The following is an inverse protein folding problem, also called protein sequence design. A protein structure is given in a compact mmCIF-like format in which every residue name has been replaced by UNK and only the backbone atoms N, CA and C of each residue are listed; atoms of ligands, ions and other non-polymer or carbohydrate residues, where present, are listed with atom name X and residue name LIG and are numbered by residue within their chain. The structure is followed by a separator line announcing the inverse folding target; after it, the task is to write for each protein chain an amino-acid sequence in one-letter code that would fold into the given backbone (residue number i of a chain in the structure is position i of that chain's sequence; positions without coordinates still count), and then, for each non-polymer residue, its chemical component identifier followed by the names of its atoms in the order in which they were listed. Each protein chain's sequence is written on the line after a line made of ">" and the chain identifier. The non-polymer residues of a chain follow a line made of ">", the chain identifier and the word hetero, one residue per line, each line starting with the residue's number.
data_IF_588716902138
#
_entry.id   IF_588716902138
#
_cell.length_a   1.000
_cell.length_b   1.000
_cell.length_c   1.000
_cell.angle_alpha   90.00
_cell.angle_beta   90.00
_cell.angle_gamma   90.00
#
_symmetry.space_group_name_H-M   'P 1'
#
loop_
_entity.id
_entity.type
_entity.pdbx_description
1 polymer ?
#
# COMPACT_ATOMS: atom_id res chain seq x y z
N UNK A 1 -10.77 -2.71 20.49
CA UNK A 1 -11.65 -2.44 19.98
C UNK A 1 -11.43 -1.63 18.81
N UNK A 2 -11.36 -1.22 17.37
CA UNK A 2 -11.27 -0.45 16.39
C UNK A 2 -11.95 0.94 17.01
N UNK A 3 -11.40 1.80 16.39
CA UNK A 3 -12.45 3.25 16.31
C UNK A 3 -12.67 3.87 14.65
N UNK A 4 -13.62 3.61 14.69
CA UNK A 4 -14.18 3.88 13.06
C UNK A 4 -13.23 5.27 12.48
N UNK A 5 -12.68 5.14 11.33
CA UNK A 5 -11.80 5.80 10.36
C UNK A 5 -12.21 7.55 10.30
N UNK A 6 -13.45 7.87 10.51
CA UNK A 6 -13.90 9.23 10.30
C UNK A 6 -13.58 9.81 11.82
N UNK A 7 -13.93 9.03 12.81
CA UNK A 7 -13.82 9.64 14.14
C UNK A 7 -11.90 9.65 14.46
N UNK A 8 -11.61 8.59 13.86
CA UNK A 8 -9.70 8.68 14.35
C UNK A 8 -9.05 9.98 13.70
N UNK A 9 -9.92 10.61 12.32
CA UNK A 9 -9.21 11.26 11.53
C UNK A 9 -9.34 12.63 12.27
N UNK A 10 -10.95 12.91 12.85
CA UNK A 10 -11.40 13.81 13.53
C UNK A 10 -10.23 14.43 14.76
N UNK A 11 -10.01 13.06 15.61
CA UNK A 11 -9.78 13.23 16.84
C UNK A 11 -7.97 13.77 16.50
N UNK A 12 -7.67 13.70 15.11
CA UNK A 12 -6.26 14.01 14.82
C UNK A 12 -6.04 15.39 13.79
N UNK A 13 -7.05 16.40 13.79
CA UNK A 13 -7.28 17.45 13.59
C UNK A 13 -8.59 17.55 12.12
N UNK A 14 -8.84 16.88 11.31
CA UNK A 14 -9.36 16.76 10.39
C UNK A 14 -10.86 17.44 10.65
N UNK A 15 -10.91 18.70 9.89
CA UNK A 15 -12.64 18.93 10.40
C UNK A 15 -13.51 17.95 10.19
N UNK A 16 -14.97 17.89 10.74
CA UNK A 16 -15.69 17.07 10.70
C UNK A 16 -16.51 16.36 9.36
N UNK A 17 -16.47 17.31 8.68
CA UNK A 17 -16.61 16.94 6.93
C UNK A 17 -15.35 16.67 5.83
N UNK A 18 -14.18 17.32 6.45
CA UNK A 18 -13.32 16.79 6.01
C UNK A 18 -12.86 15.79 6.20
N UNK A 19 -13.00 14.90 7.50
CA UNK A 19 -12.66 13.37 8.03
C UNK A 19 -14.10 12.51 7.34
N UNK A 20 -15.04 13.40 6.51
CA UNK A 20 -15.91 12.31 6.38
C UNK A 20 -16.14 12.04 5.26
N UNK A 21 -15.33 13.14 4.30
CA UNK A 21 -14.69 13.08 2.82
C UNK A 21 -13.71 11.98 2.49
N UNK A 22 -12.43 12.32 3.69
CA UNK A 22 -11.64 11.35 3.64
C UNK A 22 -12.04 10.03 3.89
N UNK A 23 -12.91 9.61 5.13
CA UNK A 23 -13.03 8.04 4.99
C UNK A 23 -13.78 7.29 3.98
N UNK A 24 -14.67 8.63 3.60
CA UNK A 24 -15.36 7.93 1.94
C UNK A 24 -14.19 7.32 1.19
N UNK A 25 -13.61 8.56 0.97
CA UNK A 25 -12.31 7.79 -0.06
C UNK A 25 -11.73 7.17 0.07
N UNK A 26 -11.17 7.08 1.39
CA UNK A 26 -10.15 5.58 1.55
C UNK A 26 -10.91 4.63 1.32
N UNK A 27 -12.30 4.39 1.74
CA UNK A 27 -12.89 3.14 1.64
C UNK A 27 -13.03 2.85 0.49
N UNK A 28 -13.88 3.98 -0.74
CA UNK A 28 -13.88 3.39 -2.13
C UNK A 28 -12.34 2.96 -2.60
N UNK A 29 -11.60 3.48 -2.05
CA UNK A 29 -10.00 3.23 -2.70
C UNK A 29 -9.74 2.29 -2.36
N UNK A 30 -10.22 1.51 -0.89
CA UNK A 30 -9.79 0.35 -0.72
C UNK A 30 -10.25 -1.04 -1.49
N UNK A 31 -11.86 -0.76 -1.73
CA UNK A 31 -12.76 -1.77 -2.35
C UNK A 31 -12.04 -1.82 -3.91
N UNK A 32 -11.52 -0.82 -4.22
CA UNK A 32 -11.07 -0.86 -5.71
C UNK A 32 -9.49 -2.11 -5.89
N UNK A 33 -8.92 -1.65 -4.93
CA UNK A 33 -7.89 -2.46 -4.54
C UNK A 33 -7.80 -3.47 -4.15
N UNK A 34 -9.10 -3.94 -2.88
CA UNK A 34 -9.05 -5.33 -2.90
C UNK A 34 -9.73 -6.02 -3.88
N UNK A 35 -10.70 -5.48 -4.86
CA UNK A 35 -11.14 -6.10 -6.07
C UNK A 35 -10.09 -6.00 -6.98
N UNK A 36 -9.39 -5.75 -7.50
CA UNK A 36 -8.10 -5.37 -8.40
C UNK A 36 -7.31 -6.18 -7.62
N UNK A 37 -6.83 -7.18 -6.67
CA UNK A 37 -6.24 -7.96 -6.12
C UNK A 37 -6.56 -9.40 -6.26
N UNK A 38 -8.10 -9.04 -5.55
CA UNK A 38 -8.80 -10.63 -6.15
C UNK A 38 -8.45 -11.13 -7.62
N UNK A 39 -9.09 -9.79 -8.56
CA UNK A 39 -8.82 -10.03 -10.25
C UNK A 39 -7.66 -10.67 -10.61
N UNK A 40 -6.77 -9.92 -9.99
CA UNK A 40 -5.35 -10.74 -10.01
C UNK A 40 -4.73 -11.53 -9.66
N UNK A 41 -5.28 -12.37 -8.85
CA UNK A 41 -5.09 -13.46 -8.15
C UNK A 41 -5.75 -15.00 -8.84
N UNK A 42 -6.81 -14.45 -9.50
CA UNK A 42 -7.26 -15.71 -10.68
C UNK A 42 -5.98 -16.20 -10.74
N UNK A 43 -6.39 -17.93 -11.08
CA UNK A 43 -5.53 -18.56 -11.64
C UNK A 43 -4.86 -17.99 -12.98
N UNK A 44 -5.74 -18.25 -13.91
CA UNK A 44 -5.76 -17.32 -15.35
C UNK A 44 -4.93 -16.19 -15.24
N UNK A 45 -4.75 -15.60 -14.93
CA UNK A 45 -4.43 -13.64 -14.77
C UNK A 45 -3.20 -13.57 -13.84
N UNK A 46 -2.74 -14.53 -12.89
CA UNK A 46 -1.96 -14.94 -12.11
C UNK A 46 -0.67 -15.92 -12.76
N UNK A 47 -1.10 -16.76 -13.41
CA UNK A 47 -0.24 -17.60 -14.71
C UNK A 47 0.37 -16.93 -15.78
N UNK A 48 -0.65 -15.87 -16.36
CA UNK A 48 -0.42 -14.73 -17.48
C UNK A 48 0.40 -13.89 -16.86
N UNK A 49 0.50 -13.26 -15.46
CA UNK A 49 1.59 -12.38 -14.74
C UNK A 49 2.99 -12.89 -14.77
N UNK A 50 3.28 -14.25 -14.22
CA UNK A 50 4.44 -14.92 -14.09
C UNK A 50 5.01 -15.10 -15.38
N UNK A 51 4.18 -15.49 -16.19
CA UNK A 51 4.94 -15.40 -17.90
C UNK A 51 5.29 -14.21 -17.90
N UNK A 52 5.32 -12.64 -17.38
CA UNK A 52 5.77 -11.65 -18.08
C UNK A 52 6.66 -11.46 -17.65
N UNK A 53 7.64 -10.82 -18.29
CA UNK A 53 9.36 -10.89 -18.38
C UNK A 53 9.62 -9.79 -17.35
N UNK A 54 10.74 -10.24 -15.93
CA UNK A 54 10.57 -9.01 -15.02
C UNK A 54 9.67 -9.65 -14.10
N UNK A 55 8.72 -10.59 -14.11
CA UNK A 55 7.47 -10.80 -12.99
C UNK A 55 8.32 -11.02 -11.82
N UNK A 56 8.80 -12.20 -12.43
CA UNK A 56 9.61 -13.07 -11.01
C UNK A 56 10.85 -12.92 -10.89
N UNK A 57 11.51 -12.86 -9.74
CA UNK A 57 12.52 -12.51 -8.91
C UNK A 57 13.39 -13.77 -9.69
N UNK A 58 14.91 -13.74 -8.91
CA UNK A 58 15.45 -15.13 -9.44
C UNK A 58 15.69 -16.54 -8.59
N UNK A 59 15.54 -17.55 -9.15
CA UNK A 59 15.29 -18.64 -8.41
C UNK A 59 16.09 -18.89 -7.05
N UNK A 60 15.44 -18.77 -6.00
CA UNK A 60 15.97 -19.40 -4.86
C UNK A 60 15.41 -20.55 -4.44
N UNK A 61 16.89 -21.62 -4.07
CA UNK A 61 16.75 -22.98 -4.24
C UNK A 61 16.30 -23.23 -2.58
N UNK A 62 15.33 -23.88 -2.17
CA UNK A 62 14.91 -23.97 -0.13
C UNK A 62 14.98 -25.50 -0.34
N UNK A 63 17.09 -25.22 -0.02
CA UNK A 63 17.56 -27.10 0.09
C UNK A 63 16.49 -27.93 1.40
N UNK A 64 15.69 -27.29 1.98
CA UNK A 64 15.18 -27.97 3.28
C UNK A 64 13.91 -28.82 2.49
N UNK A 65 13.11 -28.30 1.48
CA UNK A 65 12.02 -28.68 0.84
C UNK A 65 12.18 -28.65 -0.31
N UNK A 66 13.35 -29.19 -0.62
CA UNK A 66 13.16 -29.67 -2.13
C UNK A 66 12.78 -28.55 -3.29
N UNK A 67 12.19 -27.48 -3.16
CA UNK A 67 11.75 -26.88 -4.38
C UNK A 67 13.01 -25.74 -4.55
N UNK A 68 12.04 -24.86 -5.42
CA UNK A 68 12.70 -23.77 -6.38
C UNK A 68 11.05 -23.09 -5.93
N UNK A 69 12.06 -21.58 -5.35
CA UNK A 69 11.06 -20.53 -5.34
C UNK A 69 11.18 -19.19 -6.36
N UNK A 70 10.37 -18.71 -7.01
CA UNK A 70 10.41 -17.08 -7.22
C UNK A 70 9.60 -16.80 -6.46
N UNK A 71 10.11 -15.10 -6.18
CA UNK A 71 9.49 -14.09 -5.17
C UNK A 71 8.94 -13.36 -6.61
N UNK A 72 7.86 -12.43 -6.31
CA UNK A 72 7.04 -11.53 -7.27
C UNK A 72 8.89 -10.23 -7.46
N UNK A 73 8.78 -9.63 -8.03
CA UNK A 73 9.31 -8.27 -8.48
C UNK A 73 8.42 -7.17 -8.05
N UNK A 74 8.75 -6.31 -6.71
CA UNK A 74 8.04 -5.29 -6.37
C UNK A 74 7.55 -4.74 -7.47
N UNK A 75 8.16 -3.72 -8.29
CA UNK A 75 7.84 -2.77 -9.60
C UNK A 75 6.71 -3.68 -10.40
N UNK A 76 6.91 -4.82 -10.64
CA UNK A 76 6.46 -5.32 -11.94
C UNK A 76 5.10 -5.97 -11.01
N UNK A 77 4.80 -6.28 -9.76
CA UNK A 77 3.99 -6.49 -9.32
C UNK A 77 2.67 -5.23 -8.74
N UNK A 78 3.44 -4.03 -8.72
CA UNK A 78 2.76 -2.98 -8.74
C UNK A 78 2.31 -2.76 -9.71
N UNK A 79 3.17 -2.50 -11.10
CA UNK A 79 2.49 -1.70 -12.40
C UNK A 79 1.48 -3.17 -12.42
N UNK A 80 1.55 -4.63 -12.56
CA UNK A 80 0.32 -5.34 -12.76
C UNK A 80 -0.88 -4.96 -11.92
N UNK A 81 -0.56 -4.86 -10.77
CA UNK A 81 -2.14 -4.56 -10.20
C UNK A 81 -2.71 -3.31 -10.53
N UNK A 82 -2.01 -2.03 -10.41
CA UNK A 82 -2.44 -0.91 -11.33
C UNK A 82 -3.22 -0.88 -12.76
N UNK A 83 -2.66 -2.07 -13.54
CA UNK A 83 -3.89 -2.32 -14.25
C UNK A 83 -5.43 -2.89 -14.53
N UNK A 84 -5.13 -3.65 -13.10
CA UNK A 84 -6.13 -4.21 -12.45
C UNK A 84 -7.10 -3.30 -12.11
N UNK A 85 -6.71 -2.43 -11.45
CA UNK A 85 -7.27 -1.02 -10.36
C UNK A 85 -7.67 -0.48 -11.50
N UNK A 86 -7.12 0.33 -12.44
CA UNK A 86 -7.83 0.80 -13.17
C UNK A 86 -8.99 0.57 -14.36
N UNK A 87 -9.02 -0.99 -14.21
CA UNK A 87 -9.74 -1.57 -14.94
C UNK A 87 -11.18 -1.32 -14.14
N UNK A 88 -10.86 -1.80 -13.16
CA UNK A 88 -12.11 -1.79 -11.62
C UNK A 88 -12.77 -0.33 -11.61
N UNK A 89 -11.86 0.51 -11.51
CA UNK A 89 -12.28 1.71 -11.63
C UNK A 89 -13.38 2.38 -12.77
N UNK A 90 -12.94 2.28 -14.00
CA UNK A 90 -13.31 2.21 -15.37
C UNK A 90 -14.92 1.54 -15.35
N UNK A 91 -14.79 0.00 -14.71
CA UNK A 91 -15.76 -0.58 -14.61
C UNK A 91 -16.65 -0.25 -13.50
N UNK A 92 -17.00 0.92 -12.52
CA UNK A 92 -17.56 1.99 -12.14
C UNK A 92 -18.80 2.48 -12.39
N UNK A 93 -19.97 2.27 -12.05
CA UNK A 93 -21.33 3.34 -12.27
C UNK A 93 -20.97 4.96 -12.17
N UNK A 94 -21.42 5.18 -13.55
CA UNK A 94 -20.89 7.01 -13.85
C UNK A 94 -21.26 7.39 -12.33
N UNK A 95 -22.47 7.56 -11.52
CA UNK A 95 -22.89 8.04 -10.24
C UNK A 95 -21.89 7.69 -9.09
N UNK A 96 -20.81 6.98 -8.91
CA UNK A 96 -20.17 6.42 -8.16
C UNK A 96 -19.08 7.48 -7.61
N UNK A 97 -19.24 7.62 -6.36
CA UNK A 97 -18.18 8.40 -5.83
C UNK A 97 -16.79 8.95 -6.18
N UNK A 98 -15.71 7.84 -6.78
CA UNK A 98 -14.82 7.82 -7.48
C UNK A 98 -14.71 8.33 -8.64
N UNK A 99 -15.87 8.12 -9.30
CA UNK A 99 -16.16 8.66 -10.98
C UNK A 99 -16.44 10.20 -10.77
N UNK A 100 -17.62 10.60 -9.40
CA UNK A 100 -17.71 12.03 -9.57
C UNK A 100 -16.95 12.75 -9.14
N UNK A 101 -15.88 12.45 -8.52
CA UNK A 101 -14.70 13.46 -7.73
C UNK A 101 -13.50 13.01 -8.79
N UNK A 102 -13.42 12.51 -9.91
CA UNK A 102 -13.09 12.24 -11.27
C UNK A 102 -11.31 11.89 -10.37
N UNK A 103 -11.41 10.66 -10.01
CA UNK A 103 -10.09 10.28 -9.05
C UNK A 103 -8.99 9.17 -9.90
N UNK A 104 -8.39 9.19 -9.74
CA UNK A 104 -7.43 9.25 -10.46
C UNK A 104 -6.61 8.08 -9.80
N UNK A 105 -5.63 6.78 -10.72
CA UNK A 105 -5.08 6.06 -9.49
C UNK A 105 -3.83 6.02 -10.74
N UNK A 106 -2.37 6.26 -10.11
CA UNK A 106 -0.97 6.39 -11.01
C UNK A 106 -0.48 5.25 -10.05
N UNK A 107 0.40 4.62 -11.06
CA UNK A 107 1.41 4.01 -10.40
C UNK A 107 2.70 4.63 -10.84
N UNK A 108 3.70 4.48 -10.05
CA UNK A 108 4.83 5.20 -10.01
C UNK A 108 4.71 6.24 -10.27
N UNK A 109 4.11 7.29 -9.80
CA UNK A 109 4.05 8.46 -9.99
C UNK A 109 5.13 9.53 -9.12
N UNK A 110 5.42 10.59 -10.08
CA UNK A 110 7.34 11.10 -9.68
C UNK A 110 6.56 12.03 -8.66
N UNK A 111 7.74 12.16 -7.39
CA UNK A 111 7.64 12.97 -6.61
C UNK A 111 8.30 14.32 -7.18
N UNK A 112 7.58 15.71 -6.96
CA UNK A 112 8.35 16.45 -7.26
C UNK A 112 9.19 17.22 -6.26
N UNK A 113 10.55 16.93 -7.01
CA UNK A 113 11.87 17.11 -6.20
C UNK A 113 12.53 18.80 -6.67
N UNK A 114 12.82 19.31 -5.64
CA UNK A 114 14.08 20.93 -5.71
C UNK A 114 15.41 20.50 -6.27
N UNK A 115 15.78 19.27 -5.38
CA UNK A 115 17.31 18.90 -5.93
C UNK A 115 17.75 17.93 -6.61
N UNK A 116 16.63 17.10 -7.34
CA UNK A 116 16.83 15.66 -7.61
C UNK A 116 16.10 15.40 -9.44
N UNK A 117 16.52 15.11 -10.81
CA UNK A 117 15.98 15.14 -11.53
C UNK A 117 15.94 13.97 -12.19
N UNK A 118 15.62 13.68 -13.31
CA UNK A 118 15.34 12.62 -13.75
C UNK A 118 15.34 11.19 -13.21
N UNK A 119 16.73 10.23 -13.48
CA UNK A 119 16.18 8.70 -12.87
C UNK A 119 16.29 9.02 -11.33
N UNK A 120 16.71 10.12 -10.69
CA UNK A 120 17.19 10.02 -9.18
C UNK A 120 15.84 11.05 -8.57
N UNK A 121 14.79 11.32 -8.97
CA UNK A 121 13.42 11.35 -8.78
C UNK A 121 13.15 10.19 -8.12
N UNK A 122 12.60 10.45 -6.50
CA UNK A 122 11.62 9.66 -6.06
C UNK A 122 10.41 9.11 -6.48
N UNK A 123 9.90 8.03 -6.35
CA UNK A 123 8.80 7.45 -7.12
C UNK A 123 7.90 7.10 -5.98
N UNK A 124 6.26 7.18 -6.24
CA UNK A 124 5.15 6.93 -5.57
C UNK A 124 4.67 5.29 -5.96
N UNK A 125 4.82 4.47 -5.00
CA UNK A 125 3.97 2.95 -5.94
C UNK A 125 2.94 3.30 -6.21
N UNK A 126 1.79 3.62 -5.69
CA UNK A 126 0.87 4.38 -6.08
C UNK A 126 0.26 5.94 -5.80
N UNK A 127 -0.16 7.06 -6.48
CA UNK A 127 -1.01 8.28 -5.93
C UNK A 127 -2.08 8.18 -6.19
N UNK A 128 -2.87 8.07 -5.38
CA UNK A 128 -4.56 8.01 -5.85
C UNK A 128 -4.87 9.25 -5.36
N UNK A 129 -5.81 10.10 -6.52
CA UNK A 129 -6.30 11.35 -6.05
C UNK A 129 -7.26 11.53 -7.19
N UNK A 130 -7.88 12.79 -6.15
CA UNK A 130 -9.23 13.71 -6.83
C UNK A 130 -9.02 14.99 -8.00
N UNK A 131 -9.22 14.49 -9.26
CA UNK A 131 -8.96 16.21 -10.08
C UNK A 131 -10.28 17.31 -9.42
N UNK A 132 -11.36 16.77 -9.49
CA UNK A 132 -12.55 17.42 -9.14
C UNK A 132 -12.43 17.04 -7.32
N UNK A 133 -13.95 17.98 -6.95
CA UNK A 133 -14.66 18.24 -5.79
C UNK A 133 -13.22 19.28 -4.80
N UNK A 134 -13.95 19.57 -3.35
CA UNK A 134 -13.09 20.04 -2.44
C UNK A 134 -11.83 19.14 -2.41
N UNK A 135 -10.87 20.05 -1.75
CA UNK A 135 -10.02 19.70 -0.35
C UNK A 135 -8.64 18.67 -1.21
N UNK A 136 -8.75 18.62 -2.35
CA UNK A 136 -7.46 17.77 -3.24
C UNK A 136 -7.46 16.84 -2.39
N UNK A 137 -8.28 15.83 -2.34
CA UNK A 137 -8.00 14.26 -1.71
C UNK A 137 -6.64 13.82 -2.57
N UNK A 138 -5.86 13.33 -1.39
CA UNK A 138 -4.65 12.20 -2.10
C UNK A 138 -4.32 11.60 -1.25
N UNK A 139 -4.00 10.19 -1.74
CA UNK A 139 -3.23 9.09 -0.83
C UNK A 139 -2.02 9.17 -1.86
N UNK A 140 -0.89 8.60 -1.31
CA UNK A 140 0.00 8.06 -1.70
C UNK A 140 0.23 7.09 -0.81
N UNK A 141 0.64 5.83 -1.54
CA UNK A 141 0.83 4.73 -0.95
C UNK A 141 2.30 4.09 -1.36
N UNK A 142 3.23 3.89 -0.43
CA UNK A 142 4.33 3.27 -0.61
C UNK A 142 3.73 1.45 -0.47
N UNK A 143 4.83 0.65 -1.51
CA UNK A 143 4.28 -0.72 -1.46
C UNK A 143 5.11 -1.95 -1.12
N UNK A 144 5.47 -2.72 -0.40
CA UNK A 144 6.99 -3.40 -0.23
C UNK A 144 6.29 -5.12 0.00
N UNK A 145 7.44 -5.81 -1.04
CA UNK A 145 6.99 -7.37 -0.50
C UNK A 145 7.66 -7.66 0.58
N UNK A 146 7.01 -8.40 1.44
CA UNK A 146 6.91 -9.37 2.46
C UNK A 146 6.93 -10.85 2.62
N UNK A 147 8.10 -11.44 2.12
CA UNK A 147 8.49 -12.46 2.05
C UNK A 147 8.99 -13.52 3.55
N UNK A 148 9.30 -12.54 4.32
CA UNK A 148 10.29 -13.07 5.53
C UNK A 148 9.90 -12.14 6.78
N UNK A 149 9.65 -12.01 7.87
CA UNK A 149 9.31 -11.32 8.78
C UNK A 149 10.64 -10.34 8.64
N UNK A 150 11.70 -10.63 8.88
CA UNK A 150 12.91 -9.65 8.57
C UNK A 150 12.61 -8.79 7.39
N UNK A 151 10.96 -8.58 6.13
CA UNK A 151 11.22 -7.97 5.35
C UNK A 151 10.29 -6.49 5.97
N UNK A 152 9.72 -7.12 7.13
CA UNK A 152 8.67 -5.77 7.94
C UNK A 152 9.49 -4.72 8.38
N UNK A 153 10.94 -5.21 9.07
CA UNK A 153 12.05 -4.24 9.93
C UNK A 153 13.21 -3.67 8.51
N UNK A 154 13.27 -4.36 7.86
CA UNK A 154 14.63 -4.38 6.56
C UNK A 154 14.26 -3.86 5.27
N UNK A 155 12.76 -3.63 4.99
CA UNK A 155 11.98 -2.76 3.99
C UNK A 155 11.06 -2.03 4.53
N UNK A 156 9.84 -2.67 5.01
CA UNK A 156 8.69 -1.77 4.96
C UNK A 156 8.69 -0.78 6.40
N UNK A 157 9.41 -0.80 7.46
CA UNK A 157 10.00 0.28 8.20
C UNK A 157 11.15 0.73 7.99
N UNK A 158 11.55 0.35 6.79
CA UNK A 158 13.21 0.69 6.64
C UNK A 158 13.05 2.51 5.89
N UNK A 159 13.89 2.78 5.80
CA UNK A 159 14.24 4.58 5.14
C UNK A 159 13.61 4.55 3.61
N UNK A 160 13.48 3.13 2.98
CA UNK A 160 13.00 3.16 1.70
C UNK A 160 11.30 2.95 1.61
N UNK A 161 10.93 2.62 2.95
CA UNK A 161 9.37 1.91 3.07
C UNK A 161 8.99 3.31 3.94
N UNK A 162 8.38 3.21 5.24
CA UNK A 162 7.80 3.85 5.74
C UNK A 162 8.47 5.66 5.97
N UNK A 163 9.90 5.33 5.72
CA UNK A 163 10.67 6.93 5.58
C UNK A 163 10.51 7.81 4.64
N UNK A 164 9.59 6.69 3.07
CA UNK A 164 9.33 7.63 2.10
C UNK A 164 8.02 9.16 2.80
N UNK A 165 7.19 8.61 3.60
CA UNK A 165 6.75 9.98 4.22
C UNK A 165 7.42 10.68 5.09
N UNK A 166 8.45 10.33 6.23
CA UNK A 166 9.11 10.78 7.42
C UNK A 166 10.48 11.38 7.09
N UNK A 167 10.96 11.51 5.65
CA UNK A 167 11.94 12.34 5.57
C UNK A 167 12.05 13.45 4.66
N UNK A 168 13.46 14.08 4.00
CA UNK A 168 13.29 14.91 3.56
C UNK A 168 12.24 14.59 2.15
N UNK A 169 11.66 15.99 1.25
CA UNK A 169 10.96 15.24 -0.07
C UNK A 169 10.22 14.15 -0.21
N UNK A 170 9.18 14.38 1.14
CA UNK A 170 8.09 13.22 1.42
C UNK A 170 7.11 12.91 0.10
N UNK A 171 6.68 11.72 0.18
CA UNK A 171 5.79 11.53 -0.71
C UNK A 171 4.34 12.02 -0.80
N UNK A 172 4.08 13.22 0.31
CA UNK A 172 2.77 13.84 -0.27
C UNK A 172 3.43 14.48 1.53
N UNK A 173 2.72 15.51 1.14
CA UNK A 173 2.42 16.67 2.26
C UNK A 173 1.44 16.50 2.90
N UNK A 174 0.45 15.88 2.34
CA UNK A 174 -1.02 15.64 3.12
C UNK A 174 -0.92 15.11 4.56
N UNK A 175 -2.33 14.91 5.19
CA UNK A 175 -2.24 14.59 6.18
C UNK A 175 -2.79 12.93 6.43
N UNK A 176 -2.98 12.64 5.48
CA UNK A 176 -2.94 11.03 4.97
C UNK A 176 -2.13 10.20 4.08
N UNK A 177 -1.41 9.29 4.62
CA UNK A 177 -0.80 8.07 3.56
C UNK A 177 -1.13 6.70 3.71
N UNK A 178 -0.28 5.98 3.17
CA UNK A 178 -0.40 4.64 3.37
C UNK A 178 0.73 4.01 3.09
N UNK A 179 0.94 2.64 3.58
CA UNK A 179 1.94 1.29 3.57
C UNK A 179 0.92 0.11 2.89
N UNK A 180 1.32 -0.01 1.95
CA UNK A 180 0.88 -1.47 1.75
C UNK A 180 1.78 -2.72 1.44
N UNK A 181 1.55 -3.82 2.39
CA UNK A 181 2.66 -4.61 2.57
C UNK A 181 1.70 -6.07 1.32
N UNK A 182 2.57 -6.14 0.29
CA UNK A 182 2.77 -7.52 -0.50
C UNK A 182 3.17 -8.48 0.19
N UNK A 183 2.39 -9.36 0.56
CA UNK A 183 2.56 -10.67 1.93
C UNK A 183 2.44 -11.92 0.85
N UNK A 184 3.87 -12.03 0.48
CA UNK A 184 4.40 -13.02 -0.58
C UNK A 184 4.08 -14.58 0.36
N UNK A 185 3.10 -15.33 0.72
CA UNK A 185 3.06 -16.75 0.76
C UNK A 185 2.40 -17.92 0.33
N UNK A 186 2.37 -18.80 0.69
CA UNK A 186 1.58 -19.52 -0.42
C UNK A 186 0.64 -20.52 0.44
N UNK A 187 0.25 -19.87 1.86
CA UNK A 187 -0.49 -20.51 3.21
C UNK A 187 -1.66 -19.48 3.22
N UNK A 188 -1.97 -18.53 2.36
CA UNK A 188 -2.72 -17.34 2.44
C UNK A 188 -2.66 -16.75 4.35
N UNK A 189 -1.55 -16.49 4.46
CA UNK A 189 -1.74 -16.11 6.15
C UNK A 189 -1.47 -14.62 6.06
N UNK A 190 -2.20 -14.03 6.83
CA UNK A 190 -2.04 -12.94 7.02
C UNK A 190 -1.13 -12.09 7.95
N UNK A 191 -0.54 -11.26 7.05
CA UNK A 191 1.02 -10.47 8.77
C UNK A 191 0.54 -9.40 9.37
N UNK A 192 -0.52 -8.71 8.90
CA UNK A 192 -0.96 -7.36 9.67
C UNK A 192 -0.57 -7.28 10.94
N UNK A 193 -1.06 -8.67 11.68
CA UNK A 193 -0.68 -8.79 13.18
C UNK A 193 0.88 -8.52 13.45
N UNK A 194 1.51 -9.37 12.91
CA UNK A 194 3.14 -8.74 12.68
C UNK A 194 3.62 -7.71 12.04
N UNK A 195 3.22 -7.30 11.32
CA UNK A 195 2.93 -5.51 11.04
C UNK A 195 2.92 -4.59 11.82
N UNK A 196 1.66 -4.40 12.68
CA UNK A 196 1.31 -4.10 13.61
C UNK A 196 2.36 -4.02 15.05
N UNK A 197 2.61 -5.20 15.33
CA UNK A 197 3.54 -5.22 16.06
C UNK A 197 5.04 -4.92 16.26
N UNK A 198 5.38 -4.67 14.48
CA UNK A 198 6.67 -4.05 14.54
C UNK A 198 6.40 -2.76 14.64
N UNK A 199 5.62 -2.39 14.02
CA UNK A 199 5.56 -0.57 13.94
C UNK A 199 5.03 -0.16 15.50
N UNK A 200 4.61 -1.35 16.66
CA UNK A 200 4.54 -0.56 17.93
C UNK A 200 5.89 -0.28 18.74
N UNK A 201 6.72 -0.88 17.92
CA UNK A 201 8.48 -0.84 18.22
C UNK A 201 9.30 -0.04 17.41
N UNK A 202 8.57 0.77 16.45
CA UNK A 202 9.32 1.48 15.32
C UNK A 202 10.00 2.55 15.82
N UNK A 203 10.81 2.90 15.15
CA UNK A 203 11.94 4.07 15.54
C UNK A 203 12.47 4.60 14.22
N UNK A 204 11.42 6.33 14.34
CA UNK A 204 10.83 6.90 14.70
C UNK A 204 10.37 6.19 15.73
N UNK A 205 9.59 6.84 17.38
CA UNK A 205 8.60 6.87 17.90
C UNK A 205 7.23 6.95 17.25
N UNK A 206 6.52 6.27 16.92
CA UNK A 206 4.89 6.34 16.42
C UNK A 206 4.29 6.73 18.11
N UNK A 207 3.18 8.24 17.07
CA UNK A 207 2.48 9.10 18.28
C UNK A 207 1.64 8.51 18.52
N UNK A 208 0.29 7.42 17.69
CA UNK A 208 -0.66 6.55 18.35
C UNK A 208 -0.84 5.62 17.34
N UNK A 209 -1.09 4.78 17.87
CA UNK A 209 -1.06 3.53 17.10
C UNK A 209 -2.52 2.57 17.19
N UNK A 210 -3.27 2.36 16.42
CA UNK A 210 -4.69 2.51 16.78
C UNK A 210 -5.05 1.28 15.53
N UNK A 211 -6.32 0.54 15.66
CA UNK A 211 -7.00 -0.05 14.55
C UNK A 211 -8.29 0.75 14.31
N UNK A 212 -8.27 0.69 12.80
CA UNK A 212 -9.12 1.59 12.17
C UNK A 212 -10.13 0.82 11.39
N UNK A 213 -11.53 0.92 12.06
CA UNK A 213 -12.60 0.20 11.07
C UNK A 213 -12.90 1.04 10.05
N UNK A 214 -13.00 0.71 8.79
CA UNK A 214 -12.86 1.26 7.54
C UNK A 214 -14.18 0.49 7.04
N UNK A 215 -15.33 1.25 6.84
CA UNK A 215 -16.70 0.58 6.20
C UNK A 215 -16.50 -0.07 5.25
N UNK A 216 -17.23 -1.30 5.01
CA UNK A 216 -16.92 -1.98 4.10
C UNK A 216 -15.89 -3.15 4.04
N UNK A 217 -14.98 -3.09 5.08
CA UNK A 217 -13.41 -3.84 5.19
C UNK A 217 -14.15 -5.08 6.06
N UNK A 218 -13.59 -6.13 6.22
CA UNK A 218 -13.72 -7.25 6.73
C UNK A 218 -13.03 -6.94 7.95
N UNK A 219 -11.74 -7.12 7.94
CA UNK A 219 -10.41 -6.57 8.98
C UNK A 219 -10.44 -4.98 9.16
N UNK A 220 -10.10 -5.11 10.54
CA UNK A 220 -9.45 -3.37 10.76
C UNK A 220 -8.37 -3.33 10.43
N UNK A 221 -7.96 -1.72 9.54
CA UNK A 221 -6.89 -1.44 9.55
C UNK A 221 -5.59 -1.04 10.19
N UNK A 222 -4.62 -1.30 10.63
CA UNK A 222 -3.68 -0.59 11.76
C UNK A 222 -3.80 0.72 11.10
N UNK A 223 -3.74 1.57 11.95
CA UNK A 223 -3.04 2.74 11.73
C UNK A 223 -2.52 3.79 12.58
N UNK A 224 -1.23 4.08 12.25
CA UNK A 224 -0.37 5.05 12.54
C UNK A 224 -0.14 6.59 12.58
N UNK A 225 -0.31 6.85 13.52
CA UNK A 225 0.16 8.36 13.35
C UNK A 225 2.47 8.89 14.04
N UNK A 226 2.56 9.44 12.70
CA UNK A 226 3.82 9.99 12.86
C UNK A 226 4.08 11.24 12.78
N UNK A 227 5.02 11.66 13.54
CA UNK A 227 5.97 13.32 13.70
C UNK A 227 6.59 13.45 12.65
N UNK A 228 6.13 14.81 11.66
CA UNK A 228 6.94 15.65 10.87
C UNK A 228 7.26 17.06 11.35
N UNK A 229 7.18 17.03 12.02
CA UNK A 229 7.83 18.50 12.73
C UNK A 229 9.02 18.90 12.69
N UNK A 230 9.94 18.15 12.02
CA UNK A 230 11.62 18.24 11.74
C UNK A 230 11.13 18.83 10.50
N UNK A 231 9.99 18.37 9.25
CA UNK A 231 10.20 18.87 8.26
C UNK A 231 9.59 19.91 7.88
N UNK A 232 8.73 20.61 9.30
CA UNK A 232 7.88 21.72 9.37
C UNK A 232 6.48 21.43 8.42
N UNK A 233 6.32 20.39 8.99
CA UNK A 233 4.97 19.65 8.00
C UNK A 233 4.07 19.06 9.12
N UNK A 234 2.70 18.76 9.36
CA UNK A 234 1.82 18.63 10.62
C UNK A 234 2.02 17.08 10.57
N UNK A 235 2.02 16.54 11.15
CA UNK A 235 2.18 14.68 11.73
C UNK A 235 0.93 14.10 10.22
N UNK A 236 1.66 12.93 10.04
CA UNK A 236 0.83 12.41 9.05
C UNK A 236 0.41 10.38 9.65
N UNK A 237 -0.76 10.55 9.70
CA UNK A 237 -1.58 9.41 9.48
C UNK A 237 -1.49 8.48 8.35
N UNK A 238 -1.10 7.00 8.88
CA UNK A 238 -0.63 5.76 7.88
C UNK A 238 -1.72 4.89 8.25
N UNK A 239 -2.20 4.36 7.06
CA UNK A 239 -2.90 3.47 6.92
C UNK A 239 -1.81 1.84 6.19
N UNK A 240 -2.07 0.80 7.69
CA UNK A 240 -1.21 -0.35 7.01
C UNK A 240 -1.97 -1.13 6.32
N UNK A 241 -1.65 -0.93 5.08
CA UNK A 241 -2.63 -2.34 4.21
C UNK A 241 -2.37 -3.55 3.66
N UNK A 242 -2.80 -4.58 3.61
CA UNK A 242 -2.19 -5.82 3.27
C UNK A 242 -2.93 -6.43 1.69
N UNK A 243 -2.22 -6.86 0.72
CA UNK A 243 -2.44 -7.71 -0.23
C UNK A 243 -1.73 -9.55 -0.33
N UNK A 244 -2.27 -10.16 -0.43
CA UNK A 244 -1.76 -11.47 -0.04
C UNK A 244 -1.15 -12.26 -1.64
N UNK A 245 -0.21 -12.51 -2.38
CA UNK A 245 0.04 -13.36 -2.91
C UNK A 245 0.90 -14.61 -3.08
N UNK A 246 0.82 -15.37 -3.78
CA UNK A 246 1.86 -16.74 -3.86
C UNK A 246 2.97 -16.23 -4.13
N UNK A 247 4.19 -17.11 -4.17
CA UNK A 247 5.18 -16.95 -4.62
C UNK A 247 4.65 -18.31 -5.90
N UNK A 248 5.56 -18.39 -6.52
CA UNK A 248 5.96 -19.28 -8.10
C UNK A 248 6.92 -20.20 -7.13
N UNK A 249 6.32 -21.52 -6.95
CA UNK A 249 6.64 -22.64 -6.10
C UNK A 249 7.26 -23.89 -7.78
N UNK A 250 7.67 -24.40 -7.59
CA UNK A 250 8.55 -25.60 -8.86
C UNK A 250 9.31 -26.90 -8.16
N UNK A 251 8.92 -28.27 -8.42
CA UNK A 251 9.77 -28.70 -7.58
C UNK A 251 11.07 -29.07 -8.22
N UNK A 252 12.29 -29.26 -6.76
CA UNK A 252 13.58 -29.53 -7.23
C UNK A 252 13.89 -30.32 -8.70
N UNK A 253 14.87 -30.53 -9.44
CA UNK A 253 14.99 -31.63 -10.50
C UNK A 253 15.72 -32.50 -9.71
N UNK A 254 15.40 -33.88 -9.43
CA UNK A 254 15.80 -35.04 -8.87
C UNK A 254 17.20 -34.91 -9.38
N UNK A 255 18.51 -34.30 -8.14
CA UNK A 255 19.56 -34.70 -8.66
C UNK A 255 20.48 -36.02 -8.53
#
# INVERSE_FOLDING_TARGET
>A
MGSDLTALLRQHGFAPVRAELWSKFVRHVLDIFQKAANDLRQPENWEAFKKKKGALGVPQARKRRKIIERVPIEDALTSELAQFVERARIALATGHFLRLNEVQFQAEALVQSKTRAGRHVRKIDFRVFALTGVDHLELAIEAKPLVTEGDIVGRYLADEGIGCFLKDEPYTEGPLGAMLAYTINNNGQSWQAKVRAAVSVYQPKVLQLEDAIVEGMQEPVTFSLHDRQALGLRPIALLHLELIFASDVQDAPES
#
